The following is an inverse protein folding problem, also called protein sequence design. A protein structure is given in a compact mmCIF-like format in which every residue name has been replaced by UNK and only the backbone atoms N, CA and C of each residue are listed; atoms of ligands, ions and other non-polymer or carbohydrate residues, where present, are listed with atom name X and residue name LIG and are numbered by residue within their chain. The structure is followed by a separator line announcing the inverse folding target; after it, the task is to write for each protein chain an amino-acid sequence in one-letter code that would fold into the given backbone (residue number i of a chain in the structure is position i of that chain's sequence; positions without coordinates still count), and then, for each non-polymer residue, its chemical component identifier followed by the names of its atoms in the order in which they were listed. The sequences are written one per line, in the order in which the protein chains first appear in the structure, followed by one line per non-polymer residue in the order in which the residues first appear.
data_IF_370046555071
#
_entry.id   IF_370046555071
#
_cell.length_a   1.000
_cell.length_b   1.000
_cell.length_c   1.000
_cell.angle_alpha   90.00
_cell.angle_beta   90.00
_cell.angle_gamma   90.00
#
_symmetry.space_group_name_H-M   'P 1'
#
loop_
_entity.id
_entity.type
_entity.pdbx_description
1 polymer ?
#
# COMPACT_ATOMS: atom_id res chain seq x y z
N UNK A 1 16.36 28.22 0.49
CA UNK A 1 15.26 28.02 -0.46
C UNK A 1 13.90 27.55 0.18
N UNK A 2 13.12 28.75 -0.39
CA UNK A 2 11.41 28.48 0.26
C UNK A 2 10.67 26.96 -0.72
N UNK A 3 10.52 26.43 0.59
CA UNK A 3 9.83 25.57 0.31
C UNK A 3 8.83 25.46 -0.56
N UNK A 4 8.23 26.95 -0.31
CA UNK A 4 6.62 27.18 -0.69
C UNK A 4 6.49 27.56 -2.65
N UNK A 5 7.77 27.68 -3.29
CA UNK A 5 8.38 27.87 -4.42
C UNK A 5 8.38 26.42 -5.17
N UNK A 6 8.69 25.40 -4.63
CA UNK A 6 8.17 24.11 -5.01
C UNK A 6 6.88 23.91 -5.45
N UNK A 7 6.94 23.14 -6.67
CA UNK A 7 5.72 22.22 -6.63
C UNK A 7 5.31 21.01 -6.66
N UNK A 8 4.43 20.58 -5.83
CA UNK A 8 4.05 19.09 -6.09
C UNK A 8 3.10 18.47 -6.70
N UNK A 9 3.28 17.07 -7.72
CA UNK A 9 1.88 16.95 -8.54
C UNK A 9 1.34 15.24 -7.62
N UNK A 10 0.71 14.97 -7.49
CA UNK A 10 0.17 14.18 -6.77
C UNK A 10 -1.09 13.31 -8.17
N UNK A 11 -0.65 12.10 -8.45
CA UNK A 11 -1.35 11.56 -9.27
C UNK A 11 -1.80 9.97 -9.10
N UNK A 12 -3.07 9.39 -9.59
CA UNK A 12 -3.92 8.58 -9.26
C UNK A 12 -5.49 8.98 -9.18
N UNK A 13 -5.86 7.71 -8.56
CA UNK A 13 -7.54 7.66 -8.92
C UNK A 13 -8.11 7.14 -7.41
N UNK A 14 -6.79 6.87 -6.45
CA UNK A 14 -7.17 6.70 -4.68
C UNK A 14 -7.73 7.64 -4.09
N UNK A 15 -8.48 7.32 -3.30
CA UNK A 15 -9.09 8.16 -1.82
C UNK A 15 -8.14 9.01 -1.18
N UNK A 16 -6.70 8.05 -1.07
CA UNK A 16 -5.22 7.99 -0.41
C UNK A 16 -4.51 9.47 -0.91
N UNK A 17 -4.66 9.12 -2.50
CA UNK A 17 -3.67 10.85 -3.15
C UNK A 17 -4.72 11.49 -3.20
N UNK A 18 -5.92 11.69 -2.95
CA UNK A 18 -6.57 12.83 -2.85
C UNK A 18 -6.31 13.42 -1.20
N UNK A 19 -6.70 12.44 -0.47
CA UNK A 19 -6.11 12.99 0.62
C UNK A 19 -5.33 13.61 1.24
N UNK A 20 -3.64 12.94 0.71
CA UNK A 20 -2.47 13.44 0.19
C UNK A 20 -2.45 14.82 -0.41
N UNK A 21 -3.60 14.96 -1.61
CA UNK A 21 -3.74 16.79 -1.79
C UNK A 21 -4.31 17.69 -1.26
N UNK A 22 -5.41 16.98 -0.51
CA UNK A 22 -5.84 18.23 0.45
C UNK A 22 -4.96 18.36 1.53
N UNK A 23 -4.10 17.92 2.28
CA UNK A 23 -3.43 17.44 3.34
C UNK A 23 -2.31 18.94 2.83
N UNK A 24 -1.50 18.95 1.61
CA UNK A 24 -1.06 19.71 1.42
C UNK A 24 -1.28 20.84 0.52
N UNK A 25 -3.03 21.27 0.66
CA UNK A 25 -3.41 22.21 0.44
C UNK A 25 -3.32 22.70 1.73
N UNK A 26 -4.14 22.15 2.38
CA UNK A 26 -4.23 23.26 3.80
C UNK A 26 -2.99 22.90 4.47
N UNK A 27 -1.66 22.95 4.35
CA UNK A 27 -0.48 23.27 4.78
C UNK A 27 0.00 24.55 3.92
N UNK A 28 -0.32 24.82 2.64
CA UNK A 28 -0.11 25.95 2.24
C UNK A 28 0.80 25.88 1.18
N UNK A 29 0.99 24.24 0.39
CA UNK A 29 2.07 23.88 -0.22
C UNK A 29 1.09 24.10 -1.67
N UNK A 30 1.76 24.29 -2.54
CA UNK A 30 1.71 24.62 -4.08
C UNK A 30 1.26 23.02 -4.86
N UNK A 31 0.26 22.61 -4.57
CA UNK A 31 0.13 21.18 -4.99
C UNK A 31 -1.04 20.69 -6.30
N UNK A 32 -0.76 20.17 -7.06
CA UNK A 32 -1.93 19.81 -7.88
C UNK A 32 -1.98 18.11 -8.32
N UNK A 33 -3.54 17.93 -8.56
CA UNK A 33 -3.99 16.45 -8.59
C UNK A 33 -4.38 16.01 -9.97
N UNK A 34 -4.34 14.97 -9.97
CA UNK A 34 -4.75 14.24 -11.06
C UNK A 34 -4.84 12.74 -11.40
N UNK A 35 -6.33 12.22 -11.95
CA UNK A 35 -6.55 11.13 -12.05
C UNK A 35 -6.08 10.33 -13.51
N UNK A 36 -6.22 11.53 -14.55
CA UNK A 36 -5.89 10.54 -15.81
C UNK A 36 -4.72 10.39 -16.40
N UNK A 37 -3.28 10.28 -15.08
CA UNK A 37 -2.05 9.94 -15.48
C UNK A 37 -1.98 8.29 -16.10
N UNK A 38 -2.77 7.85 -15.98
CA UNK A 38 -2.98 6.45 -16.47
C UNK A 38 -3.92 5.80 -17.85
N UNK A 39 -4.27 7.19 -18.04
CA UNK A 39 -5.32 6.76 -19.09
C UNK A 39 -4.52 6.43 -20.54
N UNK A 40 -4.61 5.39 -21.20
CA UNK A 40 -3.93 5.46 -22.44
C UNK A 40 -4.57 5.94 -23.83
N UNK A 41 -5.30 7.37 -23.04
CA UNK A 41 -5.20 8.64 -24.27
C UNK A 41 -4.33 9.45 -23.98
N UNK A 42 -4.05 9.77 -25.14
CA UNK A 42 -3.06 10.68 -25.57
C UNK A 42 -3.71 12.47 -25.02
N UNK A 43 -4.84 12.48 -23.93
CA UNK A 43 -5.68 13.47 -23.46
C UNK A 43 -4.65 14.19 -22.87
N UNK A 44 -4.35 15.64 -22.88
CA UNK A 44 -3.79 16.27 -21.82
C UNK A 44 -4.33 15.79 -20.70
N UNK A 45 -3.34 16.29 -19.96
CA UNK A 45 -4.01 15.74 -18.07
C UNK A 45 -4.45 16.79 -17.52
N UNK A 46 -5.25 16.39 -17.09
CA UNK A 46 -6.58 17.10 -16.39
C UNK A 46 -5.91 17.65 -15.22
N UNK A 47 -5.80 18.88 -14.62
CA UNK A 47 -5.52 18.88 -13.06
C UNK A 47 -6.94 19.83 -12.72
N UNK A 48 -6.85 19.39 -11.63
CA UNK A 48 -8.22 19.27 -10.64
C UNK A 48 -8.12 21.35 -10.20
N UNK A 49 -7.15 21.51 -10.25
CA UNK A 49 -6.84 23.27 -9.81
C UNK A 49 -5.93 23.80 -10.65
N UNK A 50 -5.60 24.90 -11.31
CA UNK A 50 -4.90 25.34 -11.96
C UNK A 50 -3.94 25.65 -11.35
N UNK A 51 -2.42 25.23 -11.61
CA UNK A 51 -1.03 26.07 -11.10
C UNK A 51 -1.39 27.53 -12.55
N UNK A 52 -1.00 28.52 -11.64
CA UNK A 52 -0.96 29.89 -12.17
C UNK A 52 0.41 29.64 -12.86
N UNK A 53 -0.11 29.56 -14.59
CA UNK A 53 0.02 29.21 -15.92
C UNK A 53 1.32 30.48 -16.13
N UNK A 54 1.93 31.29 -15.53
CA UNK A 54 2.32 32.53 -15.48
C UNK A 54 4.07 32.70 -14.95
N UNK A 55 4.15 31.57 -14.00
CA UNK A 55 5.49 31.68 -13.60
C UNK A 55 6.41 30.32 -14.38
N UNK A 56 7.34 30.75 -14.85
CA UNK A 56 8.64 29.89 -15.07
C UNK A 56 9.17 29.71 -13.55
N UNK A 57 8.55 28.64 -13.00
CA UNK A 57 9.08 28.40 -11.59
C UNK A 57 10.53 27.35 -11.82
N UNK A 58 11.45 28.27 -10.85
CA UNK A 58 12.69 27.62 -10.77
C UNK A 58 13.04 26.70 -9.53
N UNK A 59 11.95 26.64 -9.33
CA UNK A 59 11.63 25.48 -8.07
C UNK A 59 11.82 24.30 -8.56
N UNK A 60 11.86 23.14 -7.56
CA UNK A 60 11.88 21.75 -7.82
C UNK A 60 10.68 20.98 -8.37
N UNK A 61 10.43 20.21 -8.68
CA UNK A 61 9.17 19.56 -9.31
C UNK A 61 8.75 18.27 -8.28
N UNK A 62 8.03 17.98 -7.52
CA UNK A 62 7.93 16.63 -7.07
C UNK A 62 6.78 15.92 -7.50
N UNK A 63 7.02 14.76 -8.06
CA UNK A 63 5.92 13.98 -8.89
C UNK A 63 5.97 12.88 -7.50
N UNK A 64 4.76 12.90 -7.46
CA UNK A 64 3.99 11.55 -6.17
C UNK A 64 3.13 10.75 -6.70
N UNK A 65 3.57 9.25 -6.85
CA UNK A 65 2.95 8.38 -7.31
C UNK A 65 2.31 7.55 -6.76
N UNK A 66 1.05 6.92 -7.09
CA UNK A 66 0.56 5.84 -6.21
C UNK A 66 1.08 4.21 -6.23
N UNK A 67 1.48 3.36 -5.13
CA UNK A 67 1.73 2.63 -4.31
C UNK A 67 1.02 0.96 -5.07
N UNK A 68 1.64 -0.07 -5.53
CA UNK A 68 2.47 0.52 -6.38
C UNK A 68 2.95 0.96 -7.75
N UNK A 69 4.01 1.46 -7.86
CA UNK A 69 4.24 2.27 -9.07
C UNK A 69 4.54 1.25 -10.54
N UNK A 70 3.24 0.86 -11.41
CA UNK A 70 3.31 -0.10 -12.62
C UNK A 70 4.12 0.04 -13.61
N UNK A 71 5.06 -0.61 -14.33
CA UNK A 71 5.39 -0.29 -15.32
C UNK A 71 4.75 0.29 -16.83
N UNK A 72 3.64 -0.06 -16.81
CA UNK A 72 2.89 1.40 -18.02
C UNK A 72 2.63 2.46 -17.17
N UNK A 73 3.05 3.07 -15.86
CA UNK A 73 2.65 4.47 -16.21
C UNK A 73 4.27 5.16 -16.30
N UNK A 74 5.05 4.40 -16.79
CA UNK A 74 6.38 4.75 -16.94
C UNK A 74 6.38 5.27 -18.36
N UNK A 75 5.36 5.12 -19.50
CA UNK A 75 5.41 5.66 -20.36
C UNK A 75 4.57 6.84 -20.69
N UNK A 76 3.68 7.47 -19.73
CA UNK A 76 2.73 8.44 -19.08
C UNK A 76 4.27 9.30 -18.59
N UNK A 77 5.00 9.25 -17.67
CA UNK A 77 5.96 10.11 -16.98
C UNK A 77 7.14 10.90 -17.67
N UNK A 78 7.39 10.37 -18.99
CA UNK A 78 7.99 10.82 -20.06
C UNK A 78 7.95 12.33 -19.78
N UNK A 79 6.68 12.75 -20.18
CA UNK A 79 6.51 14.00 -20.27
C UNK A 79 6.60 15.06 -19.13
N UNK A 80 7.07 14.50 -18.09
CA UNK A 80 7.33 15.18 -16.46
C UNK A 80 8.07 14.99 -16.29
N UNK A 81 9.46 13.91 -16.75
CA UNK A 81 10.53 13.82 -16.31
C UNK A 81 11.65 13.90 -16.36
N UNK A 82 11.96 15.28 -15.63
CA UNK A 82 12.88 15.92 -15.96
C UNK A 82 14.15 15.57 -14.85
N UNK A 83 15.46 15.92 -15.49
CA UNK A 83 16.90 16.41 -14.25
C UNK A 83 16.45 17.10 -13.21
N UNK A 84 15.75 17.66 -12.96
CA UNK A 84 14.97 18.38 -11.53
C UNK A 84 13.80 18.05 -11.12
N UNK A 85 13.03 16.82 -11.42
CA UNK A 85 12.15 16.11 -10.92
C UNK A 85 12.38 15.43 -9.59
N UNK A 86 11.89 15.09 -8.42
CA UNK A 86 12.14 14.29 -7.64
C UNK A 86 10.72 13.15 -8.37
N UNK A 87 11.09 11.77 -8.50
CA UNK A 87 9.78 10.80 -8.29
C UNK A 87 10.15 10.52 -6.93
N UNK A 88 8.49 10.32 -6.40
CA UNK A 88 8.24 9.77 -4.98
C UNK A 88 7.47 8.50 -5.29
N UNK A 89 7.51 7.78 -4.89
CA UNK A 89 6.55 6.47 -4.72
C UNK A 89 6.81 5.35 -4.28
N UNK A 90 6.23 3.93 -4.63
CA UNK A 90 7.01 3.11 -3.83
C UNK A 90 6.97 2.03 -4.77
N UNK A 91 7.49 0.68 -4.36
CA UNK A 91 7.53 -0.41 -4.99
C UNK A 91 7.88 -0.49 -6.30
N UNK A 92 9.22 0.08 -6.79
CA UNK A 92 9.81 0.47 -7.66
C UNK A 92 10.15 -0.62 -8.47
N UNK A 93 10.11 -1.14 -9.46
CA UNK A 93 10.45 -1.93 -10.43
C UNK A 93 12.11 -1.54 -11.08
N UNK A 94 12.51 -2.84 -11.34
CA UNK A 94 14.37 -2.45 -11.96
C UNK A 94 14.22 -1.78 -13.88
N UNK A 95 13.31 -1.73 -14.14
CA UNK A 95 13.08 -0.78 -14.91
C UNK A 95 13.14 0.67 -15.00
N UNK A 96 12.07 0.97 -13.53
CA UNK A 96 11.88 2.38 -13.59
C UNK A 96 12.88 2.77 -13.06
N UNK A 97 13.37 2.26 -11.92
CA UNK A 97 14.92 2.31 -11.43
C UNK A 97 16.18 2.81 -12.52
N UNK A 98 16.40 2.16 -13.25
CA UNK A 98 17.26 2.13 -14.27
C UNK A 98 16.87 3.06 -15.53
N UNK A 99 15.74 3.06 -15.35
CA UNK A 99 15.20 4.84 -16.19
C UNK A 99 15.69 5.88 -15.75
N UNK A 100 15.22 6.38 -14.43
CA UNK A 100 15.23 7.02 -13.67
C UNK A 100 17.22 7.68 -13.29
N UNK A 101 17.86 6.40 -13.16
CA UNK A 101 19.31 6.76 -13.10
C UNK A 101 20.26 6.75 -14.75
N UNK A 102 19.35 6.78 -15.45
CA UNK A 102 20.08 6.67 -17.24
C UNK A 102 19.23 8.20 -17.75
N UNK A 103 18.28 8.31 -17.06
CA UNK A 103 18.11 9.87 -17.08
C UNK A 103 18.50 11.33 -16.01
N UNK A 104 19.39 10.69 -14.89
CA UNK A 104 20.01 11.87 -13.93
C UNK A 104 18.79 11.99 -13.35
N UNK A 105 17.46 11.26 -13.08
CA UNK A 105 16.31 11.74 -12.33
C UNK A 105 16.68 10.94 -10.93
N UNK A 106 16.31 12.36 -10.03
CA UNK A 106 16.22 11.68 -8.36
C UNK A 106 14.62 10.92 -8.17
N UNK A 107 14.84 9.62 -7.25
CA UNK A 107 13.76 9.36 -7.06
C UNK A 107 13.84 8.58 -5.66
N UNK A 108 12.56 8.25 -4.90
CA UNK A 108 12.51 8.11 -3.45
C UNK A 108 11.55 7.06 -3.26
N UNK A 109 11.59 5.67 -3.46
CA UNK A 109 10.93 4.87 -2.97
C UNK A 109 11.09 4.48 -1.89
N UNK A 110 9.32 4.76 -1.15
CA UNK A 110 9.13 4.69 0.24
C UNK A 110 8.89 3.66 0.88
N UNK A 111 9.09 2.49 -0.25
CA UNK A 111 9.00 1.02 0.94
C UNK A 111 10.71 0.33 0.92
N UNK A 112 11.23 1.34 0.53
CA UNK A 112 13.15 1.57 1.23
C UNK A 112 13.08 1.59 2.56
N UNK A 113 12.10 2.57 2.86
CA UNK A 113 12.07 3.31 4.39
C UNK A 113 11.42 1.75 5.25
N UNK A 114 12.14 1.91 5.89
CA UNK A 114 11.61 0.73 6.81
C UNK A 114 10.40 1.15 7.89
N UNK A 115 10.44 2.49 8.56
CA UNK A 115 9.67 3.56 9.19
C UNK A 115 8.28 3.87 7.97
N UNK A 116 8.22 3.75 6.62
CA UNK A 116 6.80 3.72 5.66
C UNK A 116 6.32 2.57 6.23
N UNK A 117 7.74 1.52 5.77
CA UNK A 117 6.61 0.09 5.42
C UNK A 117 6.31 -0.33 6.87
N UNK A 118 6.57 0.40 8.21
CA UNK A 118 6.08 -0.31 9.55
C UNK A 118 5.01 0.67 9.77
N UNK A 119 4.81 1.65 9.68
CA UNK A 119 3.76 2.70 9.59
C UNK A 119 2.53 2.41 8.50
N UNK A 120 2.65 1.94 7.90
CA UNK A 120 1.85 1.84 6.66
C UNK A 120 1.05 0.12 6.86
N UNK A 121 1.85 -0.55 7.31
CA UNK A 121 1.61 -2.34 7.82
C UNK A 121 0.34 -1.99 8.78
N UNK A 122 0.51 -0.82 9.69
CA UNK A 122 0.09 -0.80 11.19
C UNK A 122 -1.54 -0.34 10.50
N UNK A 123 -1.41 0.65 9.60
CA UNK A 123 -2.99 1.58 9.09
C UNK A 123 -3.31 0.12 8.29
N UNK A 124 -2.76 -0.64 7.59
CA UNK A 124 -3.41 -1.61 6.41
C UNK A 124 -3.79 -2.69 7.80
N UNK A 125 -3.18 -2.88 8.58
CA UNK A 125 -4.09 -3.97 9.68
C UNK A 125 -5.52 -3.33 10.40
N UNK A 126 -5.29 -2.38 10.81
CA UNK A 126 -6.74 -1.51 11.53
C UNK A 126 -7.50 -1.45 10.24
N UNK A 127 -7.26 -1.05 9.15
CA UNK A 127 -8.34 -1.33 7.41
C UNK A 127 -8.82 -2.57 7.60
N UNK A 128 -7.63 -3.79 7.59
CA UNK A 128 -8.13 -5.41 7.19
C UNK A 128 -9.38 -5.59 8.64
N UNK A 129 -9.11 -5.25 9.29
CA UNK A 129 -9.84 -5.85 10.86
C UNK A 129 -11.41 -4.79 10.69
N UNK A 130 -10.97 -3.70 10.13
CA UNK A 130 -12.27 -2.83 10.44
C UNK A 130 -12.91 -3.11 9.58
N UNK A 131 -12.37 -3.66 8.06
CA UNK A 131 -13.49 -4.28 7.00
C UNK A 131 -13.83 -5.47 7.47
N UNK A 132 -12.91 -6.65 8.27
CA UNK A 132 -13.74 -7.87 8.61
C UNK A 132 -15.15 -7.49 9.62
N UNK A 133 -14.93 -6.71 10.64
CA UNK A 133 -15.90 -6.28 11.74
C UNK A 133 -17.10 -5.88 10.92
N UNK A 134 -16.58 -4.70 9.53
CA UNK A 134 -17.87 -4.17 9.21
C UNK A 134 -18.60 -5.41 8.05
N UNK A 135 -18.41 -6.42 7.69
CA UNK A 135 -18.69 -7.57 6.73
C UNK A 135 -19.21 -8.97 7.69
N UNK A 136 -19.06 -8.77 8.88
CA UNK A 136 -19.23 -9.67 9.90
C UNK A 136 -20.41 -9.71 11.03
N UNK A 137 -21.24 -10.43 11.30
CA UNK A 137 -22.16 -10.52 12.54
C UNK A 137 -21.19 -11.13 13.69
N UNK A 138 -20.14 -11.39 13.35
CA UNK A 138 -19.04 -12.44 14.33
C UNK A 138 -18.39 -11.21 14.87
N UNK A 139 -18.04 -11.17 16.50
CA UNK A 139 -17.75 -10.11 17.39
C UNK A 139 -15.88 -10.68 16.98
N UNK A 140 -14.80 -10.03 17.16
CA UNK A 140 -13.76 -10.40 17.18
C UNK A 140 -12.92 -10.79 18.84
N UNK A 141 -13.15 -10.48 19.25
CA UNK A 141 -13.61 -10.91 20.90
C UNK A 141 -14.27 -12.54 21.08
N UNK A 142 -13.36 -13.29 21.54
CA UNK A 142 -13.48 -14.63 21.56
C UNK A 142 -13.85 -15.45 19.87
N UNK A 143 -13.61 -15.10 19.26
CA UNK A 143 -13.10 -15.56 17.53
C UNK A 143 -12.13 -16.10 17.33
N UNK A 144 -11.99 -17.24 16.64
CA UNK A 144 -10.99 -18.15 16.33
C UNK A 144 -10.31 -17.55 14.70
N UNK A 145 -9.26 -16.40 14.97
CA UNK A 145 -8.33 -16.07 13.20
C UNK A 145 -7.75 -16.46 12.71
N UNK A 146 -7.36 -16.78 11.35
CA UNK A 146 -6.63 -17.56 11.16
C UNK A 146 -5.46 -15.96 10.40
N UNK A 147 -4.48 -16.12 10.32
CA UNK A 147 -3.43 -15.21 9.55
C UNK A 147 -2.56 -15.98 8.61
N UNK A 148 -2.73 -15.81 7.18
CA UNK A 148 -2.02 -15.93 6.12
C UNK A 148 -0.55 -15.33 6.17
N UNK A 149 0.43 -15.78 6.29
CA UNK A 149 1.68 -14.95 6.59
C UNK A 149 1.97 -14.31 7.71
N UNK A 150 3.43 -13.71 8.26
CA UNK A 150 4.01 -13.19 9.26
C UNK A 150 5.06 -11.87 9.13
N UNK A 151 4.95 -11.57 7.70
CA UNK A 151 5.61 -9.91 7.65
C UNK A 151 4.84 -8.95 7.83
N UNK A 152 5.18 -7.99 7.47
CA UNK A 152 5.00 -5.94 7.88
C UNK A 152 3.44 -6.41 8.52
N UNK A 153 2.26 -6.59 7.70
CA UNK A 153 1.14 -6.46 7.23
C UNK A 153 0.23 -7.78 8.75
N UNK A 154 1.20 -8.91 8.06
CA UNK A 154 0.62 -10.20 8.89
C UNK A 154 1.05 -10.06 10.51
N UNK A 155 1.78 -9.60 11.03
CA UNK A 155 2.53 -9.19 11.96
C UNK A 155 1.69 -8.70 13.01
N UNK A 156 1.34 -7.51 12.51
CA UNK A 156 0.69 -6.14 12.82
C UNK A 156 -0.68 -6.35 12.86
N UNK A 157 -1.47 -7.47 12.21
CA UNK A 157 -3.05 -7.51 12.31
C UNK A 157 -3.22 -9.24 13.20
N UNK A 158 -1.81 -10.23 13.37
CA UNK A 158 -2.40 -10.90 14.25
C UNK A 158 -1.61 -10.31 15.68
N UNK A 159 -0.97 -9.41 16.54
CA UNK A 159 -1.07 -8.64 17.35
C UNK A 159 -1.98 -8.05 17.88
N UNK A 160 -2.70 -6.93 16.73
CA UNK A 160 -3.98 -6.49 17.04
C UNK A 160 -5.19 -7.31 17.46
N UNK A 161 -5.59 -8.32 16.69
CA UNK A 161 -6.29 -9.54 16.51
C UNK A 161 -6.36 -10.18 18.70
N UNK A 162 -4.90 -10.30 18.64
CA UNK A 162 -4.50 -10.90 19.79
C UNK A 162 -5.03 -9.73 20.77
N UNK A 163 -4.87 -8.54 20.57
CA UNK A 163 -5.34 -7.28 21.29
C UNK A 163 -6.76 -7.39 22.04
N UNK A 164 -7.64 -7.61 20.98
CA UNK A 164 -8.97 -7.77 20.55
C UNK A 164 -9.09 -8.88 21.58
N UNK A 165 -8.72 -10.01 21.80
CA UNK A 165 -9.17 -11.13 22.61
C UNK A 165 -9.52 -12.67 21.62
N UNK A 166 -9.20 -12.64 20.58
CA UNK A 166 -9.50 -13.30 19.41
C UNK A 166 -8.09 -14.53 19.86
N UNK A 167 -8.41 -16.02 19.31
CA UNK A 167 -7.26 -16.95 19.04
C UNK A 167 -6.85 -16.86 18.00
N UNK A 168 -5.41 -16.03 18.15
CA UNK A 168 -5.15 -16.23 17.24
C UNK A 168 -4.26 -17.70 16.61
N UNK A 169 -3.85 -17.60 15.19
CA UNK A 169 -3.54 -18.58 14.32
C UNK A 169 -2.73 -18.00 13.02
N UNK A 170 -1.13 -18.46 13.04
CA UNK A 170 -0.52 -17.74 11.83
C UNK A 170 -0.09 -18.72 10.88
N UNK A 171 -0.10 -18.69 9.26
CA UNK A 171 0.35 -19.73 9.00
C UNK A 171 1.91 -18.94 8.59
N UNK A 172 3.07 -19.22 8.29
CA UNK A 172 4.04 -18.69 8.17
C UNK A 172 5.48 -19.58 7.73
N UNK A 173 5.49 -19.62 6.33
CA UNK A 173 6.39 -20.71 6.01
C UNK A 173 8.02 -21.04 6.41
N UNK A 174 8.71 -19.86 6.22
CA UNK A 174 9.85 -19.31 6.97
C UNK A 174 9.78 -19.41 8.63
N UNK A 175 11.02 -19.85 9.20
CA UNK A 175 11.06 -20.42 10.30
C UNK A 175 11.39 -18.94 11.19
N UNK A 176 10.25 -18.45 12.26
CA UNK A 176 10.48 -17.57 13.24
C UNK A 176 10.59 -17.65 14.47
N UNK A 177 12.02 -17.05 15.30
CA UNK A 177 12.34 -17.04 16.12
C UNK A 177 10.96 -16.48 17.45
N UNK A 178 10.58 -15.77 17.08
CA UNK A 178 9.75 -15.10 17.71
C UNK A 178 7.87 -14.89 17.42
N UNK A 179 7.06 -15.30 17.64
CA UNK A 179 5.51 -14.85 16.81
C UNK A 179 4.80 -14.39 17.85
N UNK A 180 5.10 -14.66 19.72
CA UNK A 180 4.31 -13.52 20.76
C UNK A 180 3.51 -14.78 21.26
N UNK A 181 3.58 -14.78 22.60
CA UNK A 181 2.87 -15.62 23.27
C UNK A 181 1.28 -16.13 22.73
N UNK A 182 1.02 -17.76 23.03
CA UNK A 182 0.07 -17.35 22.53
C UNK A 182 -0.64 -17.39 21.55
N UNK A 183 0.01 -17.99 20.60
CA UNK A 183 0.01 -17.92 19.08
C UNK A 183 0.15 -18.82 18.66
N UNK A 184 -0.67 -19.77 17.70
CA UNK A 184 -0.52 -21.09 16.95
C UNK A 184 -0.11 -20.99 15.65
N UNK A 185 1.42 -21.72 15.28
CA UNK A 185 2.25 -21.66 14.58
C UNK A 185 1.82 -22.66 13.49
N UNK A 186 1.59 -22.62 12.18
CA UNK A 186 1.66 -23.45 10.89
C UNK A 186 2.47 -23.20 9.96
N UNK A 187 3.38 -24.14 9.35
CA UNK A 187 4.04 -24.11 8.32
C UNK A 187 3.35 -23.75 6.81
N UNK A 188 2.95 -24.67 6.99
CA UNK A 188 1.87 -24.48 5.62
C UNK A 188 0.54 -24.75 6.13
N UNK A 189 -1.11 -24.40 4.77
CA UNK A 189 -2.01 -24.19 5.13
C UNK A 189 -2.56 -25.79 4.95
N UNK A 190 -2.30 -26.85 5.08
CA UNK A 190 -2.54 -28.41 5.02
C UNK A 190 -2.36 -28.99 6.02
N UNK A 191 -1.60 -28.04 7.14
CA UNK A 191 -1.41 -28.50 8.68
C UNK A 191 -2.80 -27.74 9.28
N UNK A 192 -3.72 -26.98 8.90
CA UNK A 192 -4.71 -26.52 9.73
C UNK A 192 -5.52 -27.16 9.14
N UNK A 193 -6.20 -28.25 9.73
CA UNK A 193 -7.17 -29.12 9.64
C UNK A 193 -8.13 -28.97 9.68
N UNK A 194 -8.81 -28.12 10.64
CA UNK A 194 -10.31 -27.61 10.66
C UNK A 194 -10.66 -25.74 9.91
N UNK A 195 -9.93 -25.55 8.77
CA UNK A 195 -10.14 -24.53 8.40
C UNK A 195 -11.46 -23.96 8.36
N UNK A 196 -12.39 -24.97 8.54
CA UNK A 196 -13.93 -23.98 8.68
C UNK A 196 -14.10 -23.55 9.89
N UNK A 197 -13.22 -23.70 11.08
CA UNK A 197 -14.00 -23.25 12.28
C UNK A 197 -13.30 -21.96 12.77
N UNK A 198 -12.45 -21.32 11.62
CA UNK A 198 -12.14 -19.69 11.66
C UNK A 198 -13.16 -19.24 11.78
N UNK A 199 -13.65 -18.34 12.57
CA UNK A 199 -14.60 -17.06 11.86
C UNK A 199 -13.78 -16.08 11.02
N UNK A 200 -12.97 -15.62 11.17
CA UNK A 200 -11.68 -14.62 10.43
C UNK A 200 -10.57 -15.25 9.77
N UNK A 201 -10.39 -15.40 7.83
CA UNK A 201 -9.03 -15.23 8.09
C UNK A 201 -8.87 -14.41 7.43
N UNK A 202 -7.46 -13.76 7.45
CA UNK A 202 -6.56 -12.59 6.79
C UNK A 202 -5.61 -13.49 5.94
N UNK A 203 -5.30 -13.12 4.96
CA UNK A 203 -4.47 -13.39 3.79
C UNK A 203 -3.66 -12.08 3.54
N UNK A 204 -2.10 -12.21 4.10
CA UNK A 204 -1.19 -11.21 3.59
C UNK A 204 -0.20 -11.51 3.15
N UNK A 205 0.06 -13.26 2.54
CA UNK A 205 0.94 -13.43 1.70
C UNK A 205 0.90 -13.38 -0.23
N UNK A 206 2.01 -12.94 -0.37
CA UNK A 206 2.05 -12.78 -2.19
C UNK A 206 1.45 -13.06 -2.74
N UNK A 207 1.73 -14.75 -2.51
CA UNK A 207 1.52 -15.67 -3.42
C UNK A 207 -0.13 -16.33 -3.15
N UNK A 208 -0.71 -17.10 -4.19
CA UNK A 208 -2.30 -17.42 -4.03
C UNK A 208 -2.03 -18.89 -3.05
N UNK A 209 -2.51 -18.42 -2.25
CA UNK A 209 -2.49 -19.78 -1.04
C UNK A 209 -3.88 -19.92 -0.62
N UNK A 210 -5.18 -19.20 -0.77
CA UNK A 210 -6.08 -19.76 -0.96
C UNK A 210 -6.21 -20.03 -2.21
N UNK A 211 -6.51 -21.77 -2.35
CA UNK A 211 -6.59 -22.26 -3.71
C UNK A 211 -8.36 -22.31 -3.64
N UNK A 212 -8.60 -23.14 -4.84
CA UNK A 212 -10.34 -23.16 -4.77
C UNK A 212 -10.69 -24.51 -4.09
N UNK A 213 -10.11 -25.23 -3.74
CA UNK A 213 -10.00 -26.60 -3.09
C UNK A 213 -10.17 -26.13 -1.22
N UNK A 214 -9.12 -24.91 -0.94
CA UNK A 214 -9.29 -24.85 0.33
C UNK A 214 -10.70 -23.86 0.55
N UNK A 215 -11.17 -23.07 -0.53
CA UNK A 215 -12.39 -21.89 -0.98
C UNK A 215 -13.68 -22.94 -0.28
N UNK A 216 -13.57 -24.04 -1.33
CA UNK A 216 -14.97 -25.08 -0.82
C UNK A 216 -14.65 -25.47 0.20
N UNK A 217 -13.60 -25.98 0.91
CA UNK A 217 -13.74 -26.39 2.68
C UNK A 217 -14.25 -25.21 3.24
N UNK A 218 -14.18 -23.89 3.23
CA UNK A 218 -14.54 -22.72 4.02
C UNK A 218 -16.23 -22.55 3.78
N UNK A 219 -16.63 -23.12 2.38
CA UNK A 219 -18.03 -22.99 2.33
C UNK A 219 -19.14 -23.80 2.53
N UNK A 220 -18.38 -25.10 3.12
CA UNK A 220 -19.27 -25.86 4.21
C UNK A 220 -19.99 -25.42 5.39
N UNK A 221 -20.38 -24.31 5.55
CA UNK A 221 -21.12 -23.36 6.69
C UNK A 221 -22.63 -23.45 6.19
#
# INVERSE_FOLDING_TARGET
MNIFDDRIYIFGDDSRQLALFNLFLEKGYNAAYSTDCFSNNNKKIKYSHHFYEDNLCTGTDFLIFPIPLKKRSIDNLFPFAHKNNYIIGGLFDKELTAFCNRNNICYYDLYLSKNFVTSNAKITAEGAIFCAMQNSTKTIAGSKSLVIGYGNCGCKIAGMLKCMNSEVHVIEPAKKTYIGRNIRLYKNITEVRNIHRFDFIFNTAPQKTLVDDILCRLKKM
#
